data_IF_072241768579
#
_entry.id   IF_072241768579
#
_cell.length_a   1.000
_cell.length_b   1.000
_cell.length_c   1.000
_cell.angle_alpha   90.00
_cell.angle_beta   90.00
_cell.angle_gamma   90.00
#
_symmetry.space_group_name_H-M   'P 1'
#
loop_
_entity.id
_entity.type
_entity.pdbx_description
1 polymer ?
#
# COMPACT_ATOMS: atom_id res chain seq x y z
N UNK A 1 -1.56 -23.82 -27.82
CA UNK A 1 -1.56 -23.67 -26.77
C UNK A 1 -0.37 -22.42 -25.91
N UNK A 2 -0.09 -21.32 -26.75
CA UNK A 2 0.41 -20.04 -26.18
C UNK A 2 -0.60 -19.37 -25.64
N UNK A 3 -1.53 -19.03 -26.27
CA UNK A 3 -2.63 -17.98 -25.94
C UNK A 3 -3.11 -18.55 -24.27
N UNK A 4 -3.69 -19.46 -23.99
CA UNK A 4 -3.80 -19.61 -22.71
C UNK A 4 -2.97 -19.37 -21.68
N UNK A 5 -1.44 -19.75 -21.65
CA UNK A 5 -0.37 -19.51 -20.58
C UNK A 5 -0.24 -17.93 -21.12
N UNK A 6 -0.35 -17.08 -21.87
CA UNK A 6 -0.35 -15.79 -21.45
C UNK A 6 -1.54 -14.70 -20.49
N UNK A 7 -3.04 -15.61 -20.39
CA UNK A 7 -3.74 -15.19 -19.13
C UNK A 7 -3.26 -14.80 -18.42
N UNK A 8 -2.65 -15.59 -17.27
CA UNK A 8 -1.98 -15.66 -15.91
C UNK A 8 -1.14 -14.41 -15.93
N UNK A 9 -0.08 -14.45 -16.94
CA UNK A 9 0.79 -13.36 -16.72
C UNK A 9 0.24 -11.97 -17.47
N UNK A 10 -0.77 -11.86 -18.05
CA UNK A 10 -1.72 -10.86 -18.64
C UNK A 10 -2.26 -10.05 -17.03
N UNK A 11 -3.12 -10.84 -16.11
CA UNK A 11 -3.90 -10.89 -15.04
C UNK A 11 -2.73 -10.32 -13.95
N UNK A 12 -1.37 -11.02 -13.90
CA UNK A 12 -0.72 -10.20 -12.97
C UNK A 12 -0.33 -9.21 -13.21
N UNK A 13 0.22 -8.37 -14.35
CA UNK A 13 0.13 -7.29 -14.61
C UNK A 13 -0.35 -6.68 -14.98
N UNK A 14 -2.19 -6.76 -15.20
CA UNK A 14 -3.23 -5.94 -14.67
C UNK A 14 -3.38 -5.86 -13.42
N UNK A 15 -3.41 -6.92 -12.58
CA UNK A 15 -3.61 -6.19 -10.97
C UNK A 15 -1.97 -5.61 -10.27
N UNK A 16 -1.08 -5.68 -10.72
CA UNK A 16 -0.20 -4.40 -10.57
C UNK A 16 -0.53 -3.09 -10.82
N UNK A 17 -0.72 -2.70 -12.39
CA UNK A 17 -1.50 -2.00 -12.91
C UNK A 17 -2.26 -1.12 -11.48
N UNK A 18 -3.25 -1.90 -11.45
CA UNK A 18 -4.66 -1.75 -10.63
C UNK A 18 -4.29 -1.30 -8.80
N UNK A 19 -3.10 -1.80 -8.48
CA UNK A 19 -2.57 -1.97 -7.11
C UNK A 19 -2.61 -0.20 -6.67
N UNK A 20 -2.18 0.64 -7.34
CA UNK A 20 -2.54 1.56 -6.82
C UNK A 20 -3.93 2.60 -6.41
N UNK A 21 -4.83 1.85 -7.48
CA UNK A 21 -6.03 2.30 -7.45
C UNK A 21 -7.00 1.37 -6.40
N UNK A 22 -6.33 0.09 -6.23
CA UNK A 22 -7.10 -0.29 -5.19
C UNK A 22 -6.52 0.28 -3.75
N UNK A 23 -5.48 0.62 -3.11
CA UNK A 23 -4.50 1.59 -2.12
C UNK A 23 -5.37 2.76 -2.24
N UNK A 24 -5.69 3.24 -3.38
CA UNK A 24 -6.86 4.48 -3.11
C UNK A 24 -7.79 4.56 -2.51
N UNK A 25 -8.34 3.46 -3.61
CA UNK A 25 -9.79 3.13 -2.70
C UNK A 25 -10.29 2.66 -1.23
N UNK A 26 -9.41 2.10 -0.90
CA UNK A 26 -9.41 1.88 0.97
C UNK A 26 -9.19 2.83 1.70
N UNK A 27 -8.05 4.01 1.01
CA UNK A 27 -7.87 5.43 1.77
C UNK A 27 -9.50 5.90 2.15
N UNK A 28 -10.17 6.06 0.61
CA UNK A 28 -11.31 6.64 0.71
C UNK A 28 -12.22 5.97 1.22
N UNK A 29 -12.24 4.82 1.19
CA UNK A 29 -13.14 3.88 1.45
C UNK A 29 -13.17 4.19 3.24
N UNK A 30 -12.31 4.33 3.54
CA UNK A 30 -11.68 4.78 5.16
C UNK A 30 -11.71 5.84 5.33
N UNK A 31 -11.74 6.89 4.67
CA UNK A 31 -12.11 8.29 4.84
C UNK A 31 -13.59 8.52 5.02
N UNK A 32 -14.53 7.57 4.56
CA UNK A 32 -15.86 7.81 4.47
C UNK A 32 -16.35 7.34 5.84
N UNK A 33 -15.79 6.43 6.01
CA UNK A 33 -15.96 5.51 7.40
C UNK A 33 -15.59 6.50 8.28
N UNK A 34 -14.93 7.01 8.56
CA UNK A 34 -14.55 7.61 9.10
C UNK A 34 -15.39 9.51 9.74
N UNK A 35 -16.16 9.97 8.84
CA UNK A 35 -17.15 10.72 8.64
C UNK A 35 -18.59 9.52 8.92
N UNK A 36 -18.71 9.20 8.72
CA UNK A 36 -20.10 8.31 9.27
C UNK A 36 -20.06 7.70 8.15
N UNK A 37 -20.40 7.63 7.23
CA UNK A 37 -20.95 7.17 5.95
C UNK A 37 -20.44 5.42 5.46
N UNK A 38 -21.68 4.68 5.10
CA UNK A 38 -21.32 3.13 4.75
C UNK A 38 -20.51 3.49 3.44
N UNK A 39 -18.94 3.13 3.14
CA UNK A 39 -18.40 2.55 2.28
C UNK A 39 -19.32 1.41 0.96
N UNK A 40 -19.08 2.32 0.24
CA UNK A 40 -20.03 1.20 -1.19
C UNK A 40 -19.42 0.65 -1.89
N UNK A 41 -19.39 -0.50 -2.51
CA UNK A 41 -18.63 -1.45 -3.82
C UNK A 41 -17.96 -0.02 -4.79
N UNK A 42 -19.24 0.96 -4.90
CA UNK A 42 -18.71 1.68 -5.88
C UNK A 42 -17.46 2.68 -5.49
N UNK A 43 -17.18 2.60 -4.43
CA UNK A 43 -15.71 3.30 -4.14
C UNK A 43 -14.52 2.75 -4.98
N UNK A 44 -14.18 1.32 -5.32
CA UNK A 44 -13.76 0.79 -6.38
C UNK A 44 -13.24 1.31 -7.30
N UNK A 45 -14.44 1.97 -7.70
CA UNK A 45 -14.52 2.49 -8.66
C UNK A 45 -14.08 4.59 -8.84
N UNK A 46 -13.64 4.61 -7.87
CA UNK A 46 -13.46 5.89 -7.72
C UNK A 46 -12.28 6.99 -8.33
N UNK A 47 -11.35 6.04 -9.20
CA UNK A 47 -10.39 6.24 -9.86
C UNK A 47 -10.58 6.57 -11.49
N UNK A 48 -11.68 5.80 -11.69
CA UNK A 48 -12.95 6.02 -13.12
C UNK A 48 -13.84 6.89 -13.51
N UNK A 49 -14.50 7.57 -12.29
CA UNK A 49 -15.48 8.51 -11.99
C UNK A 49 -15.05 9.86 -12.14
N UNK A 50 -13.41 10.51 -11.42
CA UNK A 50 -13.17 11.84 -11.86
C UNK A 50 -12.93 12.40 -13.09
N UNK A 51 -12.63 11.40 -14.15
CA UNK A 51 -12.79 11.68 -15.41
C UNK A 51 -11.27 11.46 -16.44
N UNK A 52 -11.19 11.89 -17.24
CA UNK A 52 -10.37 10.78 -18.20
C UNK A 52 -8.57 11.24 -17.92
N UNK A 53 -8.56 12.65 -17.41
CA UNK A 53 -7.06 12.60 -17.16
C UNK A 53 -6.47 12.92 -15.79
N UNK A 54 -7.26 11.73 -14.74
CA UNK A 54 -7.25 11.56 -13.39
C UNK A 54 -6.89 10.10 -13.73
N UNK A 55 -8.14 9.34 -14.74
CA UNK A 55 -7.76 7.86 -15.04
C UNK A 55 -6.20 7.77 -15.63
N UNK A 56 -6.09 8.62 -16.00
CA UNK A 56 -4.16 8.68 -17.03
C UNK A 56 -3.53 8.81 -16.10
N UNK A 57 -3.48 9.55 -15.53
CA UNK A 57 -2.20 9.72 -14.12
C UNK A 57 -2.49 8.53 -13.34
N UNK A 58 -3.52 8.15 -12.95
CA UNK A 58 -3.41 6.93 -12.13
C UNK A 58 -3.49 5.44 -12.49
N UNK A 59 -3.69 5.25 -14.28
CA UNK A 59 -2.84 4.21 -14.89
C UNK A 59 -0.84 4.24 -14.93
N UNK A 60 -0.70 5.67 -15.21
CA UNK A 60 0.39 5.78 -15.40
C UNK A 60 1.15 5.39 -14.06
N UNK A 61 0.95 6.39 -13.08
CA UNK A 61 1.31 5.43 -11.95
C UNK A 61 1.15 3.97 -11.46
N UNK A 62 0.47 3.48 -11.95
CA UNK A 62 -0.18 2.19 -11.62
C UNK A 62 1.33 1.19 -13.04
N UNK A 63 1.49 1.82 -13.70
CA UNK A 63 2.68 1.35 -14.77
C UNK A 63 3.40 1.45 -14.40
N UNK A 64 3.97 2.33 -13.36
CA UNK A 64 5.31 2.73 -13.17
C UNK A 64 5.61 2.14 -11.64
N UNK A 65 4.30 1.77 -11.18
CA UNK A 65 4.41 0.86 -9.90
C UNK A 65 5.28 -1.10 -10.76
N UNK A 66 4.15 -1.40 -12.05
CA UNK A 66 3.99 -2.35 -12.17
C UNK A 66 5.99 -2.77 -13.05
N UNK A 67 6.25 -1.31 -13.50
CA UNK A 67 7.30 -1.63 -14.04
C UNK A 67 8.56 -1.61 -13.04
N UNK A 68 8.44 -0.95 -12.11
CA UNK A 68 9.63 -1.23 -11.04
C UNK A 68 9.63 -2.40 -10.12
N UNK A 69 8.44 -3.03 -9.99
CA UNK A 69 7.83 -4.21 -9.36
C UNK A 69 8.95 -5.62 -10.39
N UNK A 70 8.57 -5.01 -11.96
CA UNK A 70 9.27 -6.12 -12.31
C UNK A 70 10.63 -5.87 -12.58
N UNK A 71 10.92 -4.70 -12.58
CA UNK A 71 12.17 -4.09 -12.27
C UNK A 71 12.78 -5.06 -11.46
N UNK A 72 12.62 -5.31 -9.94
CA UNK A 72 12.82 -6.04 -9.01
C UNK A 72 12.87 -7.54 -9.44
N UNK A 73 11.94 -7.86 -9.94
CA UNK A 73 11.65 -9.45 -10.32
C UNK A 73 13.03 -9.63 -10.74
N UNK A 74 13.71 -8.55 -12.41
CA UNK A 74 14.55 -9.10 -13.08
C UNK A 74 15.76 -8.82 -12.59
N UNK A 75 15.88 -8.34 -11.24
CA UNK A 75 16.90 -7.99 -10.53
C UNK A 75 17.24 -9.24 -9.94
N UNK A 76 16.22 -9.70 -8.86
CA UNK A 76 16.58 -10.93 -8.27
C UNK A 76 16.61 -12.65 -8.92
N UNK A 77 16.07 -12.22 -10.17
CA UNK A 77 15.83 -13.59 -11.39
C UNK A 77 17.64 -13.24 -11.69
N UNK A 78 18.73 -12.52 -11.74
CA UNK A 78 19.80 -12.60 -11.49
C UNK A 78 20.59 -13.31 -10.57
N UNK A 79 20.21 -13.35 -9.57
CA UNK A 79 20.77 -14.04 -8.43
C UNK A 79 20.82 -15.18 -8.83
N UNK A 80 19.50 -16.23 -8.93
CA UNK A 80 19.34 -17.58 -8.71
C UNK A 80 18.53 -17.96 -9.64
N UNK A 81 18.70 -17.28 -11.03
CA UNK A 81 18.56 -17.69 -12.23
C UNK A 81 16.98 -18.06 -12.37
N UNK A 82 16.13 -17.13 -11.53
CA UNK A 82 14.66 -16.79 -11.74
C UNK A 82 13.68 -17.23 -10.73
N UNK A 83 14.17 -18.58 -10.10
CA UNK A 83 13.64 -19.76 -9.27
C UNK A 83 12.41 -18.48 -8.10
N UNK A 84 12.83 -17.27 -7.73
CA UNK A 84 12.02 -16.43 -6.65
C UNK A 84 11.09 -15.87 -7.43
N UNK A 85 11.25 -15.16 -9.01
CA UNK A 85 10.48 -14.52 -9.75
C UNK A 85 9.55 -15.38 -10.17
N UNK A 86 9.42 -16.99 -10.19
CA UNK A 86 8.69 -18.06 -10.87
C UNK A 86 7.74 -18.33 -9.30
N UNK A 87 8.12 -18.55 -8.76
CA UNK A 87 7.34 -18.63 -6.93
C UNK A 87 5.97 -17.27 -6.99
N UNK A 88 6.71 -16.03 -7.13
CA UNK A 88 5.81 -15.10 -7.08
C UNK A 88 5.26 -14.59 -8.35
N UNK A 89 5.89 -15.15 -9.61
CA UNK A 89 4.68 -14.95 -10.69
C UNK A 89 3.57 -15.86 -11.31
N UNK A 90 4.71 -16.97 -10.93
CA UNK A 90 3.25 -18.45 -11.30
C UNK A 90 2.83 -19.10 -10.09
N UNK A 91 3.05 -18.43 -8.83
CA UNK A 91 2.31 -19.20 -7.51
C UNK A 91 2.84 -20.58 -7.36
N UNK A 92 4.37 -20.89 -7.50
CA UNK A 92 4.93 -22.07 -7.53
C UNK A 92 5.01 -22.66 -6.25
N UNK A 93 4.81 -23.38 -5.36
CA UNK A 93 4.37 -23.61 -4.07
C UNK A 93 6.42 -23.91 -3.40
N UNK A 94 6.72 -23.12 -2.74
CA UNK A 94 8.36 -23.28 -2.25
C UNK A 94 8.57 -24.37 -1.20
N UNK A 95 9.42 -25.12 -1.90
CA UNK A 95 9.83 -26.32 -1.34
C UNK A 95 11.02 -26.02 -0.12
N UNK A 96 10.97 -26.79 0.56
CA UNK A 96 11.69 -26.86 1.94
C UNK A 96 13.65 -26.67 1.27
N UNK A 97 13.39 -27.65 0.03
CA UNK A 97 14.96 -27.47 -0.97
C UNK A 97 15.45 -26.39 -1.28
N UNK A 98 14.53 -25.95 -1.92
CA UNK A 98 14.42 -24.16 -2.56
C UNK A 98 14.71 -23.26 -1.02
N UNK A 99 13.77 -23.06 -0.11
CA UNK A 99 13.82 -22.19 0.68
C UNK A 99 15.04 -22.33 1.53
N UNK A 100 15.98 -23.90 2.05
CA UNK A 100 17.36 -23.87 2.29
C UNK A 100 18.54 -23.37 1.17
N UNK A 101 18.11 -23.33 -0.32
CA UNK A 101 19.20 -23.03 -1.38
C UNK A 101 19.78 -21.37 -1.30
N UNK A 102 21.17 -21.03 -0.65
CA UNK A 102 21.59 -19.49 -0.50
C UNK A 102 21.54 -18.39 -1.38
N UNK A 103 21.18 -19.25 -2.52
CA UNK A 103 21.17 -18.65 -4.12
C UNK A 103 19.77 -17.90 -3.86
N UNK A 104 18.78 -19.09 -3.86
CA UNK A 104 17.13 -18.01 -3.15
C UNK A 104 16.95 -17.25 -2.35
N UNK A 105 17.74 -17.57 -1.26
CA UNK A 105 17.73 -16.73 0.13
C UNK A 105 17.97 -15.23 -0.41
N UNK A 106 19.29 -15.40 -1.10
CA UNK A 106 20.22 -14.28 -1.71
C UNK A 106 18.71 -13.35 -2.55
N UNK A 107 18.26 -13.58 -3.28
CA UNK A 107 17.39 -13.43 -4.28
C UNK A 107 16.40 -12.88 -3.65
N UNK A 108 15.69 -13.76 -2.36
CA UNK A 108 14.70 -12.92 -1.58
C UNK A 108 15.17 -11.94 -0.82
N UNK A 109 16.01 -11.53 0.17
CA UNK A 109 16.15 -10.62 0.33
C UNK A 109 16.89 -9.14 -0.45
N UNK A 110 17.62 -9.87 -1.74
CA UNK A 110 17.52 -8.34 -2.49
C UNK A 110 16.48 -7.81 -3.35
N UNK A 111 15.33 -8.98 -3.38
CA UNK A 111 13.82 -8.48 -3.89
C UNK A 111 13.26 -7.75 -2.66
N UNK A 112 13.31 -8.37 -1.11
CA UNK A 112 12.83 -7.41 0.10
C UNK A 112 13.57 -6.39 -0.11
N UNK A 113 14.84 -5.57 0.03
CA UNK A 113 15.74 -4.69 0.35
C UNK A 113 14.92 -3.77 -0.81
N UNK A 114 15.07 -4.05 -2.11
CA UNK A 114 14.54 -2.89 -3.37
C UNK A 114 13.27 -2.72 -3.51
N UNK A 115 12.33 -3.59 -2.61
CA UNK A 115 11.18 -3.35 -2.38
C UNK A 115 10.90 -2.47 -1.52
N UNK A 116 11.84 -1.92 -0.44
CA UNK A 116 11.83 -1.05 0.63
C UNK A 116 11.35 0.53 -0.22
N UNK A 117 11.91 0.86 -1.30
CA UNK A 117 12.10 2.51 -1.58
C UNK A 117 11.15 2.21 -2.52
N UNK A 118 10.78 1.47 -3.52
CA UNK A 118 9.22 1.08 -3.98
C UNK A 118 8.29 1.38 -3.21
N UNK A 119 7.99 0.72 -2.19
CA UNK A 119 7.06 1.22 -1.41
C UNK A 119 6.95 2.53 -0.62
N UNK A 120 7.99 3.06 0.10
CA UNK A 120 7.86 4.42 -0.13
C UNK A 120 7.57 5.66 -1.09
N UNK A 121 8.00 4.99 -2.31
CA UNK A 121 7.26 5.56 -3.30
C UNK A 121 5.76 5.59 -3.82
N UNK A 122 5.33 4.97 -3.95
CA UNK A 122 4.16 4.42 -3.46
C UNK A 122 3.28 4.60 -2.21
N UNK A 123 3.58 4.80 -1.32
CA UNK A 123 2.62 4.95 -0.29
C UNK A 123 1.91 6.13 0.07
N UNK A 124 2.21 6.93 -0.44
CA UNK A 124 1.50 8.38 -0.76
C UNK A 124 1.02 9.17 -1.88
N UNK A 125 1.37 8.37 -3.37
CA UNK A 125 1.47 8.79 -4.32
C UNK A 125 -0.24 8.48 -4.69
N UNK A 126 -0.67 7.63 -4.30
CA UNK A 126 -2.44 7.58 -5.19
C UNK A 126 -3.74 8.60 -4.35
N UNK A 127 -2.73 8.90 -3.19
CA UNK A 127 -3.49 10.06 -2.32
C UNK A 127 -2.97 11.59 -2.60
N UNK A 128 -1.78 11.84 -2.98
CA UNK A 128 -1.32 12.95 -3.83
C UNK A 128 -1.93 13.19 -5.38
N UNK A 129 -2.28 11.93 -5.85
CA UNK A 129 -3.03 12.32 -7.45
C UNK A 129 -3.73 12.54 -7.32
N UNK A 130 -5.06 12.09 -6.61
CA UNK A 130 -6.25 11.96 -6.03
C UNK A 130 -6.70 13.26 -5.26
N UNK A 131 -6.12 13.56 -4.07
CA UNK A 131 -6.28 14.72 -3.70
C UNK A 131 -6.18 15.93 -3.87
N UNK A 132 -4.96 15.95 -4.58
CA UNK A 132 -4.04 17.14 -4.55
C UNK A 132 -3.63 17.70 -6.09
N UNK A 133 -4.29 16.46 -7.02
CA UNK A 133 -4.05 16.83 -8.22
C UNK A 133 -2.59 16.42 -9.07
N UNK A 134 -1.71 15.85 -7.89
CA UNK A 134 -0.22 16.52 -8.11
C UNK A 134 0.54 15.21 -9.57
N UNK A 135 0.63 15.44 -10.52
CA UNK A 135 1.54 14.62 -11.59
C UNK A 135 2.18 13.47 -10.92
N UNK A 136 1.68 12.34 -11.67
CA UNK A 136 2.45 10.90 -10.91
C UNK A 136 3.62 10.77 -10.70
N UNK A 137 4.81 11.37 -11.60
CA UNK A 137 6.29 11.61 -11.35
C UNK A 137 6.52 12.77 -10.05
N UNK A 138 5.96 13.19 -10.11
CA UNK A 138 6.13 14.64 -8.52
C UNK A 138 5.25 13.93 -7.19
N UNK A 139 4.25 13.28 -7.96
CA UNK A 139 3.79 12.51 -6.99
C UNK A 139 4.37 11.33 -5.81
N UNK A 140 5.14 10.62 -6.72
CA UNK A 140 6.07 9.92 -6.05
C UNK A 140 7.39 10.33 -5.26
N UNK A 141 7.99 11.63 -5.66
CA UNK A 141 9.14 12.27 -5.55
C UNK A 141 8.36 12.84 -4.17
N UNK A 142 7.44 13.40 -3.77
CA UNK A 142 6.38 13.84 -2.46
C UNK A 142 6.37 12.83 -1.59
N UNK A 143 6.45 11.41 -2.24
CA UNK A 143 5.56 10.42 -1.46
C UNK A 143 6.94 9.79 -0.56
N UNK A 144 8.45 9.84 -1.61
CA UNK A 144 9.39 9.90 -0.79
C UNK A 144 9.54 10.21 0.27
N UNK A 145 9.80 11.83 -0.32
CA UNK A 145 10.57 12.96 0.82
C UNK A 145 9.80 13.25 2.12
N UNK A 146 8.01 12.78 1.76
CA UNK A 146 7.43 12.61 3.44
C UNK A 146 7.65 11.54 3.62
N UNK A 147 7.98 10.70 3.57
CA UNK A 147 8.77 9.32 4.53
C UNK A 147 9.77 9.41 4.78
N UNK A 148 11.12 9.73 4.10
CA UNK A 148 11.81 10.28 4.64
C UNK A 148 12.30 11.23 5.76
N UNK A 149 11.31 11.89 5.55
CA UNK A 149 11.43 13.58 6.70
C UNK A 149 10.42 12.93 7.99
N UNK A 150 9.65 11.92 8.04
CA UNK A 150 9.00 11.12 8.88
C UNK A 150 9.70 9.69 9.22
N UNK A 151 10.77 9.69 8.75
CA UNK A 151 11.25 8.21 9.07
C UNK A 151 11.16 7.23 10.22
N UNK A 152 11.07 7.98 11.35
CA UNK A 152 10.83 7.49 12.87
C UNK A 152 9.85 7.12 13.11
N UNK A 153 8.38 7.98 12.53
CA UNK A 153 7.42 7.39 12.28
C UNK A 153 6.99 6.32 11.93
N UNK A 154 7.25 6.40 10.73
CA UNK A 154 7.06 5.02 9.81
C UNK A 154 8.18 4.09 10.32
N UNK A 155 9.22 3.81 11.12
CA UNK A 155 9.52 3.16 11.31
C UNK A 155 9.09 2.85 13.25
N UNK A 156 8.58 3.05 13.51
CA UNK A 156 7.23 2.97 14.38
C UNK A 156 6.25 2.20 14.00
N UNK A 157 5.63 2.70 12.90
CA UNK A 157 4.61 1.88 12.26
C UNK A 157 5.21 0.83 11.87
N UNK A 158 6.26 0.83 11.11
CA UNK A 158 6.55 -0.94 10.69
C UNK A 158 6.93 -1.91 11.98
N UNK A 159 7.53 -1.32 12.83
CA UNK A 159 8.21 -2.44 14.53
C UNK A 159 6.51 -2.73 14.50
N UNK A 160 5.62 -1.78 14.77
CA UNK A 160 4.46 -2.03 15.52
C UNK A 160 4.08 -3.22 14.89
N UNK A 161 3.55 -2.94 13.25
CA UNK A 161 2.60 -3.46 12.77
C UNK A 161 3.66 -5.72 12.52
N UNK A 162 5.10 -5.78 12.61
CA UNK A 162 5.63 -6.41 12.74
C UNK A 162 5.64 -7.13 13.62
N UNK A 163 5.25 -6.49 15.18
CA UNK A 163 5.24 -6.75 16.05
C UNK A 163 3.58 -7.77 16.28
N UNK A 164 2.45 -6.53 16.13
CA UNK A 164 1.21 -7.37 16.21
C UNK A 164 1.36 -8.60 15.44
N UNK A 165 2.09 -8.68 14.31
CA UNK A 165 1.81 -9.82 12.77
C UNK A 165 2.34 -11.14 13.93
N UNK A 166 4.18 -10.74 14.06
CA UNK A 166 4.87 -11.85 14.98
C UNK A 166 3.91 -12.60 16.22
N UNK A 167 3.18 -11.48 17.32
CA UNK A 167 2.33 -12.05 18.16
C UNK A 167 1.10 -12.65 17.67
N UNK A 168 0.55 -11.98 16.74
CA UNK A 168 -0.80 -13.10 15.92
C UNK A 168 -0.44 -14.23 15.79
N UNK A 169 0.74 -14.65 14.99
CA UNK A 169 0.98 -16.03 14.07
C UNK A 169 1.75 -16.79 15.79
N UNK A 170 2.13 -16.57 16.28
CA UNK A 170 2.49 -16.73 17.48
C UNK A 170 1.18 -17.62 18.30
N UNK A 171 0.28 -16.80 18.31
CA UNK A 171 -1.45 -17.05 19.09
C UNK A 171 -2.07 -18.08 18.48
N UNK A 172 -1.66 -17.73 16.82
CA UNK A 172 -2.54 -19.01 15.86
C UNK A 172 -1.77 -20.35 16.08
N UNK A 173 -0.21 -20.27 15.87
CA UNK A 173 -0.09 -21.38 16.18
C UNK A 173 0.46 -22.50 17.16
N UNK A 174 -0.18 -21.33 18.33
CA UNK A 174 0.17 -22.13 19.73
C UNK A 174 -1.17 -22.78 20.16
N UNK A 175 -2.63 -21.94 19.75
CA UNK A 175 -3.91 -21.96 18.80
C UNK A 175 -4.26 -23.74 18.63
N UNK A 176 -3.41 -23.43 17.27
CA UNK A 176 -3.75 -24.67 16.13
C UNK A 176 -2.91 -25.89 16.44
N UNK A 177 -1.78 -25.95 17.29
CA UNK A 177 -1.60 -26.90 18.32
C UNK A 177 -2.21 -27.75 19.39
N UNK A 178 -2.96 -26.69 19.89
CA UNK A 178 -3.81 -27.04 20.92
C UNK A 178 -5.15 -27.95 20.65
N UNK A 179 -5.54 -27.66 19.66
CA UNK A 179 -6.42 -28.31 18.88
C UNK A 179 -6.74 -28.90 17.82
N UNK A 180 -5.38 -29.70 17.62
CA UNK A 180 -4.76 -30.79 16.44
C UNK A 180 -4.42 -30.35 15.25
N UNK A 181 -4.65 -28.90 14.94
CA UNK A 181 -4.73 -28.56 13.47
C UNK A 181 -3.38 -29.36 12.54
N UNK A 182 -3.98 -30.40 11.84
CA UNK A 182 -2.80 -30.06 10.35
C UNK A 182 -1.77 -29.01 10.14
N UNK A 183 -0.78 -29.02 9.36
CA UNK A 183 -0.15 -27.89 8.67
C UNK A 183 -0.97 -27.26 7.61
N UNK A 184 -1.80 -28.02 6.97
CA UNK A 184 -2.63 -26.82 6.14
C UNK A 184 -3.89 -26.16 6.85
N UNK A 185 -4.36 -26.65 8.19
CA UNK A 185 -5.63 -25.60 8.87
C UNK A 185 -4.97 -24.76 9.54
N UNK A 186 -3.20 -24.60 9.92
CA UNK A 186 -2.24 -23.47 10.30
C UNK A 186 -2.11 -22.76 9.31
N UNK A 187 -1.77 -23.24 8.11
CA UNK A 187 -1.24 -22.10 6.73
C UNK A 187 -2.89 -21.52 6.55
N UNK A 188 -3.85 -22.21 6.60
CA UNK A 188 -5.13 -21.17 6.26
C UNK A 188 -5.63 -20.23 7.20
N UNK A 189 -5.16 -20.43 8.34
CA UNK A 189 -5.48 -19.25 9.24
C UNK A 189 -4.39 -18.47 9.50
N UNK A 190 -3.15 -18.88 9.25
CA UNK A 190 -2.48 -17.45 9.23
C UNK A 190 -2.41 -16.75 7.75
N UNK A 191 -2.83 -17.29 6.58
CA UNK A 191 -3.35 -16.71 5.31
C UNK A 191 -4.61 -15.85 5.66
N UNK A 192 -5.45 -15.95 6.59
CA UNK A 192 -6.72 -15.43 6.75
C UNK A 192 -6.15 -13.86 7.44
N UNK A 193 -5.55 -14.45 8.53
CA UNK A 193 -5.00 -13.55 9.59
C UNK A 193 -4.16 -12.33 9.18
N UNK A 194 -3.02 -13.07 7.80
CA UNK A 194 -2.34 -12.14 7.17
C UNK A 194 -3.21 -10.86 6.04
N UNK A 195 -4.23 -11.61 5.43
CA UNK A 195 -5.06 -10.97 4.71
C UNK A 195 -5.83 -9.71 5.52
N UNK A 196 -6.50 -9.67 6.57
CA UNK A 196 -6.97 -9.12 7.56
C UNK A 196 -6.14 -7.93 7.48
N UNK A 197 -4.72 -8.18 8.18
CA UNK A 197 -3.59 -7.54 9.06
C UNK A 197 -2.93 -6.55 7.68
N UNK A 198 -3.12 -6.92 6.52
CA UNK A 198 -2.69 -6.22 4.95
C UNK A 198 -4.29 -4.78 5.01
N UNK A 199 -5.78 -5.51 5.41
CA UNK A 199 -6.77 -4.54 5.28
C UNK A 199 -6.69 -3.59 6.32
N UNK A 200 -5.76 -3.83 7.40
CA UNK A 200 -5.83 -2.81 8.72
C UNK A 200 -4.79 -1.38 8.50
N UNK A 201 -3.74 -2.36 7.97
CA UNK A 201 -2.72 -1.64 7.29
C UNK A 201 -2.71 -0.72 5.85
N UNK A 202 -3.53 -0.82 4.94
CA UNK A 202 -3.81 -0.31 4.09
C UNK A 202 -5.00 1.13 4.23
N UNK A 203 -6.10 0.63 5.89
CA UNK A 203 -6.34 1.29 6.09
C UNK A 203 -5.82 2.32 6.98
N UNK A 204 -4.59 2.18 7.42
CA UNK A 204 -4.30 3.27 8.18
C UNK A 204 -3.34 4.39 7.20
N UNK A 205 -3.79 3.78 5.91
CA UNK A 205 -2.73 4.53 5.29
C UNK A 205 -3.57 5.90 4.88
N UNK A 206 -4.65 6.53 4.66
CA UNK A 206 -5.08 7.52 5.13
C UNK A 206 -4.78 8.59 5.91
N UNK A 207 -4.73 8.25 7.54
CA UNK A 207 -4.34 8.40 8.67
C UNK A 207 -2.88 9.26 8.53
N UNK A 208 -2.32 8.62 8.38
CA UNK A 208 -0.92 9.00 7.68
C UNK A 208 -0.47 10.01 6.94
N UNK A 209 -1.34 9.75 5.71
CA UNK A 209 -1.18 10.74 4.80
C UNK A 209 -1.55 12.01 4.80
N UNK A 210 -2.68 11.99 6.16
CA UNK A 210 -3.59 13.30 6.83
C UNK A 210 -2.61 13.72 7.48
N UNK A 211 -1.79 13.09 8.38
CA UNK A 211 -0.99 13.71 9.34
C UNK A 211 0.46 14.14 8.35
N UNK A 212 0.93 14.11 7.09
CA UNK A 212 2.08 14.36 6.26
C UNK A 212 1.51 15.38 5.36
N UNK A 213 0.26 15.43 4.82
CA UNK A 213 -0.16 16.84 3.69
C UNK A 213 -1.37 17.59 4.54
N UNK A 214 -2.14 17.31 4.66
CA UNK A 214 -2.90 18.24 5.65
C UNK A 214 -2.20 19.17 7.14
N UNK A 215 -2.92 20.55 6.86
CA UNK A 215 -2.55 21.40 8.12
C UNK A 215 -3.38 21.49 9.51
N UNK A 216 -2.54 20.83 10.50
CA UNK A 216 -3.05 20.59 11.72
C UNK A 216 -4.39 21.84 11.79
N UNK A 217 -5.38 20.79 12.57
CA UNK A 217 -6.73 21.50 12.66
C UNK A 217 -7.10 22.80 13.71
N UNK A 218 -5.12 23.09 14.32
CA UNK A 218 -4.87 24.18 14.86
C UNK A 218 -4.87 25.37 14.25
N UNK A 219 -4.01 25.43 12.94
CA UNK A 219 -4.39 26.37 11.89
C UNK A 219 -5.30 26.47 10.91
N UNK A 220 -6.58 26.22 11.36
CA UNK A 220 -7.52 26.28 10.19
C UNK A 220 -8.38 26.95 11.37
N UNK A 221 -8.36 26.73 12.54
CA UNK A 221 -9.17 27.42 13.61
C UNK A 221 -8.83 28.98 13.75
N UNK A 222 -6.76 29.22 13.79
CA UNK A 222 -6.85 30.69 13.52
C UNK A 222 -6.61 30.96 12.60
N UNK A 223 -7.06 30.58 11.30
CA UNK A 223 -7.17 31.61 9.80
C UNK A 223 -8.85 31.83 9.84
N UNK A 224 -10.17 31.27 10.87
CA UNK A 224 -11.08 31.86 10.98
C UNK A 224 -11.62 33.07 11.68
N UNK A 225 -10.79 33.19 12.49
CA UNK A 225 -10.64 34.26 13.28
C UNK A 225 -9.79 36.16 13.05
N UNK A 226 -9.06 35.71 11.71
CA UNK A 226 -8.39 36.78 11.79
C UNK A 226 -9.48 37.37 10.18
N UNK A 227 -10.40 36.92 10.05
CA UNK A 227 -11.07 37.39 8.55
C UNK A 227 -12.26 37.82 8.95
N UNK A 228 -12.80 37.98 10.33
CA UNK A 228 -13.78 38.91 11.02
C UNK A 228 -13.57 40.50 10.77
N UNK A 229 -13.82 41.61 10.11
CA UNK A 229 -13.95 42.77 9.78
C UNK A 229 -14.20 43.18 11.14
N UNK A 230 -13.50 44.08 11.52
CA UNK A 230 -14.09 45.26 12.70
C UNK A 230 -14.99 45.51 12.96
N UNK A 231 -16.24 45.31 14.24
CA UNK A 231 -17.35 46.14 14.25
C UNK A 231 -17.21 47.31 13.90
N UNK A 232 -18.17 48.08 12.70
CA UNK A 232 -18.19 49.18 12.44
C UNK A 232 -18.17 50.26 13.61
N UNK A 233 -17.54 51.30 13.55
CA UNK A 233 -17.42 51.83 14.62
C UNK A 233 -18.78 52.82 15.17
N UNK A 234 -19.17 52.53 16.07
CA UNK A 234 -20.36 53.38 16.46
C UNK A 234 -20.35 55.02 16.09
N UNK A 235 -21.09 55.49 15.37
CA UNK A 235 -20.73 57.05 15.39
C UNK A 235 -21.41 57.86 16.39
N UNK A 236 -20.51 58.96 16.31
CA UNK A 236 -21.12 60.11 17.69
C UNK A 236 -22.37 60.46 17.25
N UNK A 237 -23.63 60.10 18.91
CA UNK A 237 -24.58 60.61 18.61
C UNK A 237 -24.19 62.08 19.44
#
# INVERSE_FOLDING_TARGET
MSLLASVPVLGNIASLVLLPSVTLAMMVATGESIQGHTPTPALLLVTFRKGRQHLRHMLLLGALYAAGFLGIMAISALVDGGRFAQVYMDGTPVTAQMASDPSFQKAMWTATVLSLPLSLLFWHAPGLVHWHGVPPVKALFFSLMACVRNVGACLVFLFSWLGIGVLGALVISIISLLLGLGGEGVGSLLMGAAMMMATMILSCAVFIFRDCFEPPESLLHGAHHETTPPPPAAGPN
#
